data_IF_298244603485
#
_entry.id   IF_298244603485
#
_cell.length_a   1.000
_cell.length_b   1.000
_cell.length_c   1.000
_cell.angle_alpha   90.00
_cell.angle_beta   90.00
_cell.angle_gamma   90.00
#
_symmetry.space_group_name_H-M   'P 1'
#
loop_
_entity.id
_entity.type
_entity.pdbx_description
1 polymer ?
#
# COMPACT_ATOMS: atom_id res chain seq x y z
N UNK A 1 -79.89 -39.32 2.05
CA UNK A 1 -79.06 -40.27 2.71
C UNK A 1 -77.57 -39.99 2.67
N UNK A 2 -76.97 -38.71 3.40
CA UNK A 2 -76.45 -39.41 4.72
C UNK A 2 -74.97 -39.83 4.17
N UNK A 3 -73.42 -39.08 4.43
CA UNK A 3 -72.95 -38.27 5.48
C UNK A 3 -71.66 -37.93 4.96
N UNK A 4 -71.39 -37.04 4.62
CA UNK A 4 -69.93 -36.44 5.24
C UNK A 4 -68.36 -37.58 6.44
N UNK A 5 -67.26 -37.30 4.96
CA UNK A 5 -66.21 -36.41 6.05
C UNK A 5 -64.85 -36.21 5.45
N UNK A 6 -63.91 -35.62 5.27
CA UNK A 6 -62.78 -34.93 4.95
C UNK A 6 -61.64 -35.98 5.13
N UNK A 7 -60.63 -35.74 3.40
CA UNK A 7 -59.61 -35.36 4.40
C UNK A 7 -58.73 -34.39 3.29
N UNK A 8 -58.02 -33.59 3.72
CA UNK A 8 -57.43 -32.38 2.86
C UNK A 8 -56.31 -32.06 3.07
N UNK A 9 -55.49 -32.42 1.11
CA UNK A 9 -53.96 -32.96 1.51
C UNK A 9 -53.56 -31.90 -0.04
N UNK A 10 -53.39 -30.76 0.74
CA UNK A 10 -52.78 -29.83 -0.51
C UNK A 10 -50.92 -30.17 -0.42
N UNK A 11 -50.51 -30.45 -1.37
CA UNK A 11 -49.02 -31.00 -1.65
C UNK A 11 -48.10 -29.10 -1.67
N UNK A 12 -47.66 -28.32 -0.31
CA UNK A 12 -46.75 -27.23 -0.34
C UNK A 12 -45.49 -27.57 -0.99
N UNK A 13 -45.87 -26.58 -2.51
CA UNK A 13 -44.42 -27.04 -3.04
C UNK A 13 -43.91 -25.17 -2.59
N UNK A 14 -42.75 -24.87 -1.95
CA UNK A 14 -42.18 -23.67 -1.54
C UNK A 14 -41.19 -24.42 -0.72
N UNK A 15 -39.83 -24.54 -1.91
CA UNK A 15 -38.79 -24.22 -1.20
C UNK A 15 -38.42 -22.94 -0.58
N UNK A 16 -37.72 -22.66 0.69
CA UNK A 16 -37.90 -21.43 1.41
C UNK A 16 -36.32 -21.30 1.38
N UNK A 17 -36.06 -20.88 0.37
CA UNK A 17 -34.56 -19.56 0.40
C UNK A 17 -34.40 -19.48 1.41
N UNK A 18 -33.53 -19.24 2.61
CA UNK A 18 -33.46 -18.33 3.46
C UNK A 18 -32.86 -17.21 3.24
N UNK A 19 -33.65 -15.83 3.93
CA UNK A 19 -32.75 -14.98 3.65
C UNK A 19 -31.10 -14.49 4.15
N UNK A 20 -30.35 -14.62 2.98
CA UNK A 20 -28.95 -14.28 3.14
C UNK A 20 -29.27 -12.49 4.13
N UNK A 21 -28.97 -13.18 5.48
CA UNK A 21 -29.00 -11.85 6.44
C UNK A 21 -27.91 -11.17 6.04
N UNK A 22 -27.47 -10.22 4.70
CA UNK A 22 -26.29 -9.85 4.60
C UNK A 22 -26.26 -8.58 5.31
N UNK A 23 -25.27 -8.48 5.69
CA UNK A 23 -24.51 -7.24 6.66
C UNK A 23 -24.18 -6.24 5.90
N UNK A 24 -25.14 -5.17 5.76
CA UNK A 24 -24.57 -3.97 5.42
C UNK A 24 -23.62 -3.43 5.38
N UNK A 25 -22.49 -3.26 4.56
CA UNK A 25 -21.32 -3.21 4.96
C UNK A 25 -21.05 -1.89 5.17
N UNK A 26 -21.54 -0.75 4.36
CA UNK A 26 -21.54 0.56 3.87
C UNK A 26 -22.33 1.03 5.37
N UNK A 27 -23.22 0.13 5.69
CA UNK A 27 -23.93 0.84 7.39
C UNK A 27 -22.99 0.59 8.38
N UNK A 28 -21.97 -0.67 8.36
CA UNK A 28 -20.98 -1.07 9.20
C UNK A 28 -19.85 -0.25 9.22
N UNK A 29 -19.61 -0.01 7.85
CA UNK A 29 -18.29 1.14 7.60
C UNK A 29 -18.94 2.94 8.16
N UNK A 30 -19.56 2.59 7.96
CA UNK A 30 -20.18 4.31 8.84
C UNK A 30 -20.64 4.38 10.13
N UNK A 31 -21.14 2.82 11.17
CA UNK A 31 -21.29 2.67 12.08
C UNK A 31 -20.13 2.86 13.10
N UNK A 32 -19.12 2.55 11.97
CA UNK A 32 -17.61 2.55 13.19
C UNK A 32 -17.13 3.64 13.04
N UNK A 33 -17.35 4.83 12.30
CA UNK A 33 -16.89 6.11 12.41
C UNK A 33 -17.25 6.80 13.58
N UNK A 34 -18.12 6.04 14.39
CA UNK A 34 -18.74 6.54 16.20
C UNK A 34 -17.88 6.50 17.22
N UNK A 35 -16.86 4.93 17.23
CA UNK A 35 -16.23 4.62 18.04
C UNK A 35 -14.63 4.32 18.21
N UNK A 36 -13.90 4.81 19.23
CA UNK A 36 -12.78 5.63 19.18
C UNK A 36 -11.56 4.64 19.69
N UNK A 37 -10.67 5.33 19.43
CA UNK A 37 -9.18 4.98 19.53
C UNK A 37 -8.28 3.86 18.73
N UNK A 38 -7.41 4.90 18.12
CA UNK A 38 -5.86 4.20 17.65
C UNK A 38 -6.09 4.05 16.00
N UNK A 39 -7.41 3.33 15.93
CA UNK A 39 -7.26 1.96 14.61
C UNK A 39 -7.89 2.56 13.47
N UNK A 40 -8.04 3.41 12.93
CA UNK A 40 -9.61 4.50 12.57
C UNK A 40 -8.58 4.59 11.26
N UNK A 41 -7.00 5.08 11.21
CA UNK A 41 -6.35 5.31 9.88
C UNK A 41 -6.30 4.32 9.07
N UNK A 42 -6.35 2.81 9.79
CA UNK A 42 -6.14 1.94 8.91
C UNK A 42 -7.72 1.55 8.00
N UNK A 43 -8.99 1.79 8.63
CA UNK A 43 -10.24 1.37 7.91
C UNK A 43 -10.54 2.20 6.85
N UNK A 44 -11.40 1.56 6.01
CA UNK A 44 -12.33 1.82 4.83
C UNK A 44 -13.37 2.52 5.23
N UNK A 45 -13.72 3.90 4.97
CA UNK A 45 -15.03 4.18 4.82
C UNK A 45 -15.98 3.78 3.63
N UNK A 46 -16.91 4.01 3.41
CA UNK A 46 -17.96 4.02 2.66
C UNK A 46 -17.84 4.83 1.45
N UNK A 47 -17.26 6.01 1.74
CA UNK A 47 -16.95 7.11 0.62
C UNK A 47 -15.27 6.52 -0.09
N UNK A 48 -14.55 5.79 0.50
CA UNK A 48 -13.46 5.90 0.54
C UNK A 48 -13.66 4.29 -0.64
N UNK A 49 -14.34 3.24 0.04
CA UNK A 49 -14.85 2.62 -0.76
C UNK A 49 -15.53 2.53 -2.15
N UNK A 50 -16.21 3.73 -2.41
CA UNK A 50 -16.56 4.35 -4.00
C UNK A 50 -15.76 5.06 -4.46
N UNK A 51 -14.29 5.62 -3.75
CA UNK A 51 -13.23 6.02 -4.88
C UNK A 51 -12.58 4.69 -4.96
N UNK A 52 -12.24 4.11 -4.35
CA UNK A 52 -12.14 2.86 -4.71
C UNK A 52 -12.49 2.23 -6.21
N UNK A 53 -13.69 1.94 -6.00
CA UNK A 53 -14.55 1.33 -7.10
C UNK A 53 -14.56 2.36 -8.43
N UNK A 54 -14.41 3.41 -8.37
CA UNK A 54 -14.20 4.24 -9.23
C UNK A 54 -13.16 4.21 -10.10
N UNK A 55 -11.99 3.93 -9.68
CA UNK A 55 -10.84 2.82 -10.82
C UNK A 55 -11.42 2.32 -11.94
N UNK A 56 -12.52 1.13 -11.49
CA UNK A 56 -13.28 0.12 -12.53
C UNK A 56 -14.22 0.65 -13.12
N UNK A 57 -14.03 0.46 -14.75
CA UNK A 57 -15.07 0.69 -15.70
C UNK A 57 -16.45 0.11 -14.82
N UNK A 58 -16.46 -0.69 -14.19
CA UNK A 58 -17.91 -0.73 -13.48
C UNK A 58 -17.87 -1.06 -11.84
N UNK A 59 -18.06 0.77 -11.50
CA UNK A 59 -17.79 0.89 -10.03
C UNK A 59 -18.84 0.27 -9.21
N UNK A 60 -20.28 0.04 -9.72
CA UNK A 60 -21.71 -0.75 -8.95
C UNK A 60 -21.05 -1.79 -8.96
N UNK A 61 -21.11 -2.94 -9.59
CA UNK A 61 -20.57 -4.00 -10.05
C UNK A 61 -18.86 -4.80 -8.63
N UNK A 62 -18.32 -3.39 -8.60
CA UNK A 62 -17.01 -3.83 -7.89
C UNK A 62 -17.47 -3.67 -6.55
N UNK A 63 -18.32 -2.54 -6.08
CA UNK A 63 -18.67 -2.37 -4.38
C UNK A 63 -19.63 -3.87 -4.44
N UNK A 64 -20.72 -4.13 -5.07
CA UNK A 64 -21.74 -5.49 -5.07
C UNK A 64 -21.05 -6.65 -4.52
N UNK A 65 -19.46 -6.97 -5.48
CA UNK A 65 -18.21 -7.76 -5.19
C UNK A 65 -18.07 -8.18 -3.81
N UNK A 66 -17.17 -6.74 -3.53
CA UNK A 66 -16.88 -6.55 -2.52
C UNK A 66 -18.15 -6.70 -0.84
N UNK A 67 -19.21 -6.25 -1.09
CA UNK A 67 -20.38 -6.66 -0.04
C UNK A 67 -20.52 -7.87 0.06
N UNK A 68 -20.24 -8.44 -0.97
CA UNK A 68 -20.86 -10.14 -0.96
C UNK A 68 -19.42 -10.81 -0.49
N UNK A 69 -17.77 -10.51 -0.54
CA UNK A 69 -16.77 -11.05 0.22
C UNK A 69 -15.91 -9.46 0.59
N UNK A 70 -16.43 -9.36 1.92
CA UNK A 70 -15.67 -7.94 2.11
C UNK A 70 -14.46 -8.22 2.87
N UNK A 71 -14.06 -9.40 3.58
CA UNK A 71 -12.56 -9.90 3.96
C UNK A 71 -11.96 -10.17 2.97
N UNK A 72 -12.29 -10.26 1.44
CA UNK A 72 -11.44 -10.31 0.34
C UNK A 72 -10.83 -9.20 -0.20
N UNK A 73 -9.43 -9.63 -0.71
CA UNK A 73 -8.58 -8.62 -1.28
C UNK A 73 -9.38 -8.14 -2.81
N UNK A 74 -9.28 -6.72 -3.48
CA UNK A 74 -9.63 -6.82 -4.89
C UNK A 74 -8.90 -6.53 -5.41
N UNK A 75 -8.68 -6.51 -6.88
CA UNK A 75 -7.82 -5.97 -7.57
C UNK A 75 -8.56 -4.59 -8.29
N UNK A 76 -7.62 -3.89 -8.72
CA UNK A 76 -8.73 -2.79 -9.35
C UNK A 76 -7.31 -2.06 -10.40
N UNK A 77 -7.88 -1.92 -11.61
CA UNK A 77 -6.98 -1.04 -12.38
C UNK A 77 -6.00 0.40 -11.48
N UNK A 78 -5.25 0.54 -12.37
CA UNK A 78 -4.54 1.92 -12.54
C UNK A 78 -4.47 2.69 -13.30
N UNK A 79 -4.63 4.22 -12.98
CA UNK A 79 -4.67 5.07 -14.22
C UNK A 79 -5.68 5.74 -14.11
N UNK A 80 -6.87 5.33 -13.69
CA UNK A 80 -8.11 6.53 -13.70
C UNK A 80 -8.27 7.21 -12.46
N UNK A 81 -8.42 6.42 -11.36
CA UNK A 81 -8.49 7.04 -10.22
C UNK A 81 -7.28 7.61 -9.17
N UNK A 82 -6.43 6.46 -9.58
CA UNK A 82 -4.95 6.51 -8.77
C UNK A 82 -4.11 5.68 -9.79
N UNK A 83 -2.85 6.40 -9.24
CA UNK A 83 -1.80 5.34 -10.03
C UNK A 83 -1.01 4.84 -8.48
N UNK A 84 -0.47 3.53 -8.42
CA UNK A 84 0.03 3.53 -7.08
C UNK A 84 1.91 3.13 -7.74
N UNK A 85 2.57 3.85 -6.71
CA UNK A 85 4.32 3.47 -6.22
C UNK A 85 4.33 2.59 -5.65
N UNK A 86 4.83 0.98 -5.74
CA UNK A 86 5.38 0.36 -5.33
C UNK A 86 7.06 0.41 -4.50
N UNK A 87 6.98 -0.12 -3.35
CA UNK A 87 8.37 0.31 -3.04
C UNK A 87 8.86 -0.79 -1.86
N UNK A 88 9.88 -1.07 -1.60
CA UNK A 88 10.35 -2.01 -0.37
C UNK A 88 9.46 -1.24 0.87
N UNK A 89 8.89 -2.45 2.12
CA UNK A 89 8.33 -1.85 3.19
C UNK A 89 8.81 -0.78 3.85
N UNK A 90 10.37 -1.12 4.18
CA UNK A 90 11.48 -0.54 4.79
C UNK A 90 11.44 0.69 4.45
N UNK A 91 11.94 0.90 3.19
CA UNK A 91 11.96 2.30 2.20
C UNK A 91 10.54 3.11 2.47
N UNK A 92 9.30 2.96 1.93
CA UNK A 92 8.39 2.85 2.03
C UNK A 92 7.71 3.55 3.12
N UNK A 93 8.15 2.73 4.78
CA UNK A 93 8.31 3.15 5.43
C UNK A 93 8.38 4.71 6.03
N UNK A 94 10.10 4.89 6.06
CA UNK A 94 10.48 5.87 6.01
C UNK A 94 10.09 7.29 5.09
N UNK A 95 9.51 6.89 3.67
CA UNK A 95 9.09 7.83 2.97
C UNK A 95 7.65 8.46 3.57
N UNK A 96 6.83 7.79 4.07
CA UNK A 96 5.76 8.11 4.91
C UNK A 96 6.20 9.13 6.34
N UNK A 97 6.60 8.25 7.09
CA UNK A 97 7.75 8.97 8.11
C UNK A 97 7.70 10.64 7.33
N UNK A 98 8.52 11.01 6.31
CA UNK A 98 9.43 12.65 6.21
C UNK A 98 7.57 13.27 5.36
N UNK A 99 7.00 12.40 4.87
CA UNK A 99 5.48 12.63 4.02
C UNK A 99 4.54 13.62 5.11
N UNK A 100 4.58 12.72 6.48
CA UNK A 100 3.75 13.44 7.34
C UNK A 100 5.01 14.46 8.39
N UNK A 101 6.08 14.47 8.53
CA UNK A 101 6.81 15.18 9.32
C UNK A 101 7.23 16.50 8.61
N UNK A 102 7.25 16.43 7.13
CA UNK A 102 7.54 17.68 6.65
C UNK A 102 7.21 18.06 5.25
N UNK A 103 6.41 16.83 5.21
CA UNK A 103 5.72 16.86 3.44
C UNK A 103 4.03 17.52 3.50
N UNK A 104 3.63 17.64 2.32
CA UNK A 104 2.18 17.47 2.53
C UNK A 104 1.27 16.75 2.67
N UNK A 105 1.77 15.30 3.10
CA UNK A 105 0.95 14.21 3.48
C UNK A 105 1.12 12.95 2.76
N UNK A 106 0.60 12.20 2.54
CA UNK A 106 0.83 10.69 1.86
C UNK A 106 -0.19 10.22 1.14
N UNK A 107 -1.57 10.65 1.51
CA UNK A 107 -2.98 9.98 0.70
C UNK A 107 -3.50 8.25 1.59
N UNK A 108 -3.99 7.75 0.69
CA UNK A 108 -4.09 6.39 0.95
C UNK A 108 -2.58 5.68 0.58
N UNK A 109 -2.16 4.49 1.73
CA UNK A 109 -1.09 3.55 1.71
C UNK A 109 -1.34 2.37 1.94
N UNK A 110 -0.79 1.22 1.31
CA UNK A 110 -1.10 0.05 1.64
C UNK A 110 0.06 -0.53 2.02
N UNK A 111 0.21 -2.20 2.12
CA UNK A 111 1.23 -2.95 1.94
C UNK A 111 0.73 -3.85 1.44
N UNK A 112 1.90 -4.91 0.75
CA UNK A 112 1.39 -5.93 0.24
C UNK A 112 2.67 -6.64 -0.36
N UNK A 113 3.11 -8.21 0.07
CA UNK A 113 4.20 -9.00 -0.08
C UNK A 113 5.52 -7.92 -0.11
N UNK A 114 5.59 -7.62 1.52
CA UNK A 114 7.02 -7.34 1.28
C UNK A 114 7.05 -5.78 0.91
N UNK A 115 5.75 -5.02 0.52
CA UNK A 115 6.05 -3.86 -0.14
C UNK A 115 4.93 -3.01 -0.19
N UNK A 116 5.42 -1.27 0.15
CA UNK A 116 4.44 -0.90 0.23
C UNK A 116 3.99 0.05 -1.01
N UNK A 117 2.24 0.29 -1.16
CA UNK A 117 2.01 1.01 -2.15
C UNK A 117 0.86 2.02 -1.59
N UNK A 118 1.72 3.32 -2.14
CA UNK A 118 1.56 4.58 -2.15
C UNK A 118 0.56 4.78 -3.15
N UNK A 119 -0.49 4.94 -3.15
CA UNK A 119 -1.57 5.48 -3.69
C UNK A 119 -1.25 6.73 -3.82
N UNK A 120 -0.95 7.78 -5.49
CA UNK A 120 -0.55 8.43 -6.06
C UNK A 120 -1.78 9.39 -7.09
N UNK A 121 -1.33 10.49 -7.78
CA UNK A 121 -2.02 11.12 -8.86
C UNK A 121 -2.16 10.48 -9.86
N UNK A 122 -2.99 10.55 -10.76
CA UNK A 122 -2.89 9.50 -12.53
C UNK A 122 -1.88 10.40 -13.10
N UNK A 123 -0.84 9.66 -13.31
CA UNK A 123 0.25 10.13 -14.87
C UNK A 123 1.30 10.14 -13.91
N UNK A 124 1.57 9.80 -12.29
CA UNK A 124 2.73 9.64 -11.10
C UNK A 124 3.40 8.87 -11.94
N UNK A 125 2.80 7.62 -12.52
CA UNK A 125 3.85 6.20 -12.96
C UNK A 125 4.23 6.44 -13.80
N UNK A 126 3.46 7.49 -15.05
CA UNK A 126 4.57 7.69 -16.25
C UNK A 126 5.36 8.46 -15.91
N UNK A 127 5.40 10.26 -15.22
CA UNK A 127 6.31 11.03 -14.67
C UNK A 127 7.51 10.34 -13.62
N UNK A 128 7.12 10.03 -12.51
CA UNK A 128 8.15 9.67 -11.61
C UNK A 128 9.11 8.70 -11.90
N UNK A 129 9.47 7.80 -13.00
CA UNK A 129 10.68 7.02 -13.21
C UNK A 129 11.32 8.00 -13.87
N UNK A 130 11.05 8.55 -14.60
CA UNK A 130 12.40 10.01 -15.26
C UNK A 130 12.52 10.18 -14.73
N UNK A 131 11.64 10.84 -14.16
CA UNK A 131 12.62 12.15 -12.28
C UNK A 131 13.39 11.58 -11.64
N UNK A 132 13.02 10.28 -11.16
CA UNK A 132 14.57 9.45 -10.07
C UNK A 132 15.22 9.02 -10.96
N UNK A 133 15.59 8.58 -12.32
CA UNK A 133 16.38 8.50 -13.29
C UNK A 133 17.05 9.46 -13.55
N UNK A 134 16.75 10.95 -13.31
CA UNK A 134 17.94 12.37 -13.40
C UNK A 134 18.72 12.38 -12.08
N UNK A 135 17.61 12.05 -11.35
CA UNK A 135 18.38 12.20 -9.94
C UNK A 135 19.61 11.38 -9.79
N UNK A 136 19.53 10.05 -10.20
CA UNK A 136 20.67 8.93 -10.47
C UNK A 136 22.08 9.63 -10.52
N UNK A 137 21.38 10.28 -11.75
CA UNK A 137 22.57 10.91 -12.79
C UNK A 137 23.20 12.10 -12.41
N UNK A 138 22.97 12.45 -11.08
CA UNK A 138 23.20 14.12 -10.29
C UNK A 138 24.33 13.96 -9.35
N UNK A 139 24.76 12.74 -9.03
CA UNK A 139 25.52 12.70 -7.96
C UNK A 139 26.83 11.64 -8.74
N UNK A 140 27.79 12.68 -8.57
CA UNK A 140 28.82 12.84 -9.46
C UNK A 140 29.51 11.37 -9.66
N UNK A 141 30.88 11.45 -10.08
CA UNK A 141 31.31 9.95 -10.92
C UNK A 141 31.97 9.30 -10.00
N UNK A 142 31.22 8.06 -9.40
CA UNK A 142 32.34 7.59 -8.39
C UNK A 142 32.74 6.07 -9.61
N UNK A 143 33.54 6.70 -10.46
CA UNK A 143 34.74 5.77 -10.76
C UNK A 143 35.65 5.01 -9.83
N UNK A 144 34.71 3.76 -9.42
CA UNK A 144 36.01 2.82 -8.43
C UNK A 144 35.05 1.39 -8.28
N UNK A 145 35.69 0.70 -8.39
CA UNK A 145 34.93 -0.86 -7.92
C UNK A 145 34.61 -1.09 -6.88
N UNK A 146 33.58 -0.59 -6.00
CA UNK A 146 32.83 -0.85 -5.15
C UNK A 146 31.24 -0.46 -4.89
N UNK A 147 30.70 -1.55 -4.11
CA UNK A 147 29.04 -2.01 -4.59
C UNK A 147 28.46 -0.49 -4.43
N UNK A 148 27.09 -0.72 -5.29
CA UNK A 148 25.96 0.67 -5.26
C UNK A 148 25.40 0.52 -4.27
N UNK A 149 26.27 1.16 -3.00
CA UNK A 149 25.98 1.67 -1.88
C UNK A 149 24.68 3.08 -1.97
N UNK A 150 25.06 3.71 -3.17
CA UNK A 150 24.10 4.95 -3.29
C UNK A 150 22.84 5.08 -3.87
N UNK A 151 22.57 3.63 -4.69
CA UNK A 151 21.04 4.04 -5.33
C UNK A 151 19.91 3.65 -4.30
N UNK A 152 18.48 4.32 -5.21
CA UNK A 152 17.46 3.96 -4.17
C UNK A 152 16.73 2.78 -4.81
N UNK A 153 16.15 1.95 -3.16
CA UNK A 153 16.17 0.69 -4.34
C UNK A 153 14.96 0.45 -5.06
N UNK A 154 14.95 -0.41 -6.16
CA UNK A 154 13.99 -0.71 -6.78
C UNK A 154 12.66 -0.17 -6.73
N UNK A 155 12.11 1.11 -7.38
CA UNK A 155 10.77 1.66 -7.19
C UNK A 155 10.19 0.97 -8.37
N UNK A 156 8.78 0.22 -8.26
CA UNK A 156 7.81 0.14 -9.26
C UNK A 156 6.80 1.54 -9.86
N UNK A 157 6.23 1.18 -10.62
CA UNK A 157 5.54 2.69 -10.80
C UNK A 157 3.90 1.46 -11.81
N UNK A 158 3.10 1.65 -11.45
CA UNK A 158 1.53 1.54 -11.77
C UNK A 158 0.73 2.38 -12.71
N UNK A 159 0.46 2.24 -13.67
CA UNK A 159 -0.63 3.22 -13.94
C UNK A 159 -1.08 2.94 -14.96
N UNK A 160 -1.83 3.63 -15.99
CA UNK A 160 -2.51 3.19 -17.21
C UNK A 160 -2.34 2.01 -17.72
N UNK A 161 -3.37 0.95 -17.63
CA UNK A 161 -2.82 -0.79 -18.26
C UNK A 161 -2.29 -1.84 -17.02
N UNK A 162 -2.32 -1.24 -15.97
CA UNK A 162 -1.86 -1.97 -14.95
C UNK A 162 -3.09 -2.35 -14.25
N UNK A 163 -2.68 -2.92 -12.86
CA UNK A 163 -3.71 -3.15 -12.19
C UNK A 163 -3.05 -4.00 -10.46
N UNK A 164 -3.75 -3.71 -9.67
CA UNK A 164 -3.01 -3.74 -8.14
C UNK A 164 -4.13 -4.67 -7.46
N UNK A 165 -3.20 -5.33 -6.24
CA UNK A 165 -4.45 -6.03 -5.57
C UNK A 165 -4.32 -4.65 -4.08
N UNK A 166 -5.32 -4.69 -3.99
CA UNK A 166 -5.78 -3.63 -2.44
C UNK A 166 -6.12 -4.29 -1.37
N UNK A 167 -6.08 -3.73 -0.52
CA UNK A 167 -6.37 -4.28 0.52
C UNK A 167 -8.14 -4.48 0.82
N UNK A 168 -8.77 -5.44 1.69
CA UNK A 168 -10.22 -5.85 2.12
C UNK A 168 -10.65 -4.55 2.37
N UNK A 169 -12.00 -4.43 2.35
CA UNK A 169 -12.34 -3.27 2.28
C UNK A 169 -12.31 -3.41 4.21
N UNK A 170 -12.96 -3.92 4.96
CA UNK A 170 -12.65 -4.54 6.14
C UNK A 170 -11.59 -5.48 6.88
N UNK A 171 -10.79 -5.02 7.70
CA UNK A 171 -9.44 -5.77 7.99
C UNK A 171 -9.91 -7.25 7.81
N UNK A 172 -8.85 -8.30 7.17
CA UNK A 172 -8.90 -9.70 7.08
C UNK A 172 -8.26 -10.08 8.79
N UNK A 173 -8.59 -11.05 9.11
CA UNK A 173 -8.33 -11.88 10.42
C UNK A 173 -6.69 -12.47 10.07
N UNK A 174 -6.45 -12.50 9.20
CA UNK A 174 -5.19 -13.14 8.64
C UNK A 174 -3.87 -12.05 8.22
N UNK A 175 -3.00 -12.10 9.50
CA UNK A 175 -1.94 -11.06 9.09
C UNK A 175 -0.61 -11.49 7.96
N UNK A 176 -1.05 -12.15 7.15
CA UNK A 176 -0.16 -12.55 5.63
C UNK A 176 -0.81 -11.62 4.15
N UNK A 177 -1.73 -11.62 4.52
CA UNK A 177 -2.65 -10.55 3.55
C UNK A 177 -2.32 -9.11 2.88
N UNK A 178 -2.74 -8.79 2.18
CA UNK A 178 -2.11 -7.14 1.67
C UNK A 178 -3.71 -6.19 3.17
N UNK A 179 -3.05 -5.08 3.31
CA UNK A 179 -3.15 -4.68 4.42
C UNK A 179 -3.33 -3.13 4.14
N UNK A 180 -4.32 -2.29 5.05
CA UNK A 180 -4.10 -0.50 4.84
C UNK A 180 -3.07 0.02 5.65
N UNK A 181 -2.17 0.47 5.62
CA UNK A 181 -1.88 1.42 6.41
C UNK A 181 -2.44 3.29 7.07
N UNK A 182 -2.81 3.71 5.72
CA UNK A 182 -3.50 5.11 5.30
C UNK A 182 -4.78 3.95 4.55
N UNK A 183 -6.32 4.09 5.10
CA UNK A 183 -6.88 3.66 4.27
C UNK A 183 -7.77 4.69 3.79
N UNK A 184 -8.31 4.54 2.81
CA UNK A 184 -9.25 6.01 2.14
C UNK A 184 -10.18 5.79 3.06
N UNK A 185 -10.66 7.18 3.32
CA UNK A 185 -11.81 7.18 4.40
C UNK A 185 -12.93 8.69 3.11
N UNK A 186 -12.86 9.27 2.47
CA UNK A 186 -12.98 10.08 1.43
C UNK A 186 -13.38 9.57 0.03
N UNK A 187 -14.78 10.03 -0.46
CA UNK A 187 -14.13 10.04 -1.99
C UNK A 187 -13.43 10.79 -2.97
N UNK A 188 -12.65 11.94 -2.30
CA UNK A 188 -11.70 12.75 -2.97
C UNK A 188 -10.72 12.94 -2.19
N UNK A 189 -9.87 11.24 -2.20
CA UNK A 189 -8.82 11.63 -1.35
C UNK A 189 -7.51 12.50 -2.00
N UNK A 190 -6.81 13.25 -1.27
CA UNK A 190 -5.59 14.12 -1.61
C UNK A 190 -4.68 12.72 -2.10
N UNK A 191 -3.99 12.76 -3.17
CA UNK A 191 -2.99 11.80 -3.55
C UNK A 191 -1.90 13.03 -3.88
N UNK A 192 -0.23 12.05 -3.63
CA UNK A 192 0.32 12.71 -3.82
C UNK A 192 0.86 13.04 -5.63
N UNK A 193 1.76 13.64 -6.24
CA UNK A 193 1.81 13.94 -7.08
C UNK A 193 3.30 13.18 -7.34
N UNK A 194 3.81 13.04 -8.61
CA UNK A 194 5.37 12.72 -8.71
C UNK A 194 6.53 13.83 -8.05
N UNK A 195 6.29 14.56 -8.33
CA UNK A 195 7.35 15.88 -7.54
C UNK A 195 7.47 15.20 -5.91
N UNK A 196 5.93 15.22 -5.36
CA UNK A 196 6.08 14.85 -3.73
C UNK A 196 6.28 13.37 -3.62
N UNK A 197 6.48 12.49 -4.32
CA UNK A 197 7.11 10.66 -3.89
C UNK A 197 8.42 11.25 -4.74
N UNK A 198 8.85 11.90 -5.61
CA UNK A 198 10.79 11.91 -5.85
C UNK A 198 11.23 12.83 -4.70
N UNK A 199 10.70 14.14 -4.39
CA UNK A 199 10.80 14.67 -2.37
C UNK A 199 11.15 13.67 -1.54
N UNK A 200 9.94 12.76 -1.47
CA UNK A 200 10.22 11.62 -0.20
C UNK A 200 11.12 10.80 -0.49
N UNK A 201 11.62 10.60 -1.76
CA UNK A 201 12.66 9.38 -2.27
C UNK A 201 14.15 9.82 -2.07
N UNK A 202 14.16 10.95 -2.41
CA UNK A 202 15.75 11.80 -2.11
C UNK A 202 15.87 12.19 -0.72
N UNK A 203 15.11 12.71 -0.35
CA UNK A 203 15.07 12.70 1.25
C UNK A 203 15.53 11.48 1.94
N UNK A 204 14.94 9.93 2.05
CA UNK A 204 14.98 8.81 2.18
C UNK A 204 16.42 8.50 1.73
N UNK A 205 16.76 8.47 0.67
CA UNK A 205 18.29 8.23 0.50
C UNK A 205 19.55 9.18 0.77
N UNK A 206 19.32 10.10 0.65
CA UNK A 206 20.12 11.14 1.22
C UNK A 206 20.17 11.27 2.46
N UNK A 207 19.04 10.54 3.89
CA UNK A 207 19.40 10.30 4.84
C UNK A 207 19.78 8.84 4.95
N UNK A 208 20.14 8.05 4.35
CA UNK A 208 20.86 6.60 4.20
C UNK A 208 22.15 6.60 3.51
N UNK A 209 22.70 7.26 2.85
CA UNK A 209 24.13 7.20 2.43
C UNK A 209 25.01 8.35 3.92
N UNK A 210 26.09 7.28 4.03
CA UNK A 210 27.06 7.87 5.24
C UNK A 210 27.36 8.74 4.70
N UNK A 211 27.50 9.61 6.17
CA UNK A 211 28.25 11.34 5.62
C UNK A 211 29.55 10.77 6.04
N UNK A 212 30.00 11.40 4.91
CA UNK A 212 31.34 11.33 4.70
C UNK A 212 32.43 12.18 5.69
N UNK A 213 31.31 12.83 6.52
CA UNK A 213 31.97 13.66 7.68
C UNK A 213 31.41 12.85 9.34
N UNK A 214 31.92 11.72 9.18
CA UNK A 214 31.23 10.59 10.16
C UNK A 214 33.41 10.05 10.78
N UNK A 215 33.89 11.06 11.72
CA UNK A 215 34.88 10.60 12.47
C UNK A 215 35.04 9.52 12.65
N UNK A 216 36.39 8.70 11.86
CA UNK A 216 36.60 7.41 12.36
C UNK A 216 36.70 7.10 13.62
N UNK A 217 36.12 6.40 14.59
CA UNK A 217 36.20 6.01 16.07
C UNK A 217 37.52 4.90 15.44
N UNK A 218 38.06 4.34 14.40
CA UNK A 218 38.80 3.95 14.40
C UNK A 218 40.23 4.82 14.20
N UNK A 219 41.00 4.74 15.40
CA UNK A 219 42.74 5.72 15.20
C UNK A 219 42.92 4.68 13.85
N UNK A 220 43.89 5.83 12.98
CA UNK A 220 44.60 5.67 11.89
C UNK A 220 45.67 4.64 12.29
N UNK A 221 45.70 3.40 11.40
CA UNK A 221 46.37 2.65 11.57
C UNK A 221 48.06 3.50 11.46
N UNK A 222 48.65 3.27 13.00
CA UNK A 222 50.13 3.59 13.24
C UNK A 222 50.58 2.85 12.37
N UNK A 223 51.32 4.43 11.54
CA UNK A 223 52.50 3.66 10.23
C UNK A 223 53.69 3.02 10.69
N UNK A 224 53.82 2.74 12.47
CA UNK A 224 54.99 1.91 12.36
C UNK A 224 54.54 0.54 13.03
N UNK A 225 53.47 0.26 12.99
CA UNK A 225 53.12 -1.11 13.78
C UNK A 225 53.48 -2.25 12.63
N UNK A 226 55.27 -2.36 13.44
CA UNK A 226 55.75 -3.89 12.45
C UNK A 226 54.65 -4.98 13.07
N UNK A 227 54.20 -5.78 12.13
CA UNK A 227 53.38 -7.00 12.86
C UNK A 227 54.41 -7.82 12.08
N UNK A 228 55.15 -8.54 13.10
CA UNK A 228 55.80 -9.86 12.62
C UNK A 228 54.68 -10.73 12.00
N UNK A 229 55.28 -11.37 10.80
CA UNK A 229 54.48 -12.63 10.58
C UNK A 229 55.63 -13.93 10.79
N UNK A 230 54.40 -14.86 11.68
CA UNK A 230 54.90 -15.80 12.83
C UNK A 230 54.54 -16.60 11.91
N UNK A 231 54.44 -17.03 10.80
CA UNK A 231 53.99 -18.23 9.78
C UNK A 231 55.39 -18.77 9.64
N UNK A 232 56.66 -18.53 9.75
CA UNK A 232 58.08 -19.61 9.87
C UNK A 232 58.05 -19.91 10.93
N UNK A 233 57.31 -20.69 11.66
CA UNK A 233 58.20 -21.63 13.02
C UNK A 233 57.50 -22.60 12.11
N UNK A 234 58.46 -23.56 11.73
CA UNK A 234 58.57 -24.85 11.85
C UNK A 234 58.91 -25.71 10.58
#
# INVERSE_FOLDING_TARGET
MSAWLNDETTPRTGTGTAPHRGVDIFALLRDRTGHRTDDGAAQVTASGAAWLAGASAHPRSTLSQWEARPCAPGVLPCGSAFDVVSVPALFGRRMLERLWAEGPGSGPVATHRGRMLLFASPGTAQRLPSLLAWEEWGTGPAGGLHGHEGSLPPVLCHGTGDAVTVPPLTGGADGGGPRWVVAPDTRDPWLPGPDVLLWACVRVGRSAAPSTTGNSIFPPADPGANVYDVTRRR
#
